data_IF_785165348852
#
_entry.id   IF_785165348852
#
_cell.length_a   1.000
_cell.length_b   1.000
_cell.length_c   1.000
_cell.angle_alpha   90.00
_cell.angle_beta   90.00
_cell.angle_gamma   90.00
#
_symmetry.space_group_name_H-M   'P 1'
#
loop_
_entity.id
_entity.type
_entity.pdbx_description
1 polymer ?
#
# COMPACT_ATOMS: atom_id res chain seq x y z
N UNK A 1 -3.08 10.19 -8.73
CA UNK A 1 -2.14 10.33 -9.50
C UNK A 1 -1.48 11.96 -9.99
N UNK A 2 -0.71 12.61 -9.04
CA UNK A 2 -0.98 13.77 -9.75
C UNK A 2 -0.05 14.11 -10.37
N UNK A 3 -0.03 14.63 -12.04
CA UNK A 3 1.41 14.92 -12.64
C UNK A 3 2.51 14.90 -11.95
N UNK A 4 2.96 15.69 -11.37
CA UNK A 4 3.90 16.06 -10.88
C UNK A 4 5.26 15.03 -10.36
N UNK A 5 3.98 13.51 -9.75
CA UNK A 5 4.74 12.32 -9.79
C UNK A 5 5.60 11.61 -10.73
N UNK A 6 4.87 11.90 -11.85
CA UNK A 6 4.83 10.92 -13.06
C UNK A 6 5.70 11.80 -14.25
N UNK A 7 6.27 12.68 -14.36
CA UNK A 7 6.88 13.09 -15.42
C UNK A 7 7.83 12.35 -16.15
N UNK A 8 6.94 11.63 -17.30
CA UNK A 8 8.11 10.68 -18.45
C UNK A 8 7.78 9.60 -17.89
N UNK A 9 7.28 8.84 -16.97
CA UNK A 9 6.78 7.66 -16.25
C UNK A 9 5.30 7.32 -16.84
N UNK A 10 5.13 6.22 -16.96
CA UNK A 10 3.79 5.24 -16.93
C UNK A 10 2.96 5.55 -15.44
N UNK A 11 1.99 6.25 -15.14
CA UNK A 11 0.83 6.44 -14.61
C UNK A 11 1.00 5.00 -13.54
N UNK A 12 0.97 5.58 -12.34
CA UNK A 12 1.43 4.72 -11.10
C UNK A 12 0.62 3.08 -10.70
N UNK A 13 -0.79 3.26 -11.36
CA UNK A 13 -1.49 2.36 -11.81
C UNK A 13 -1.21 1.26 -12.58
N UNK A 14 -0.17 1.35 -13.75
CA UNK A 14 0.13 1.02 -15.29
C UNK A 14 1.65 0.88 -14.35
N UNK A 15 2.41 0.78 -14.41
CA UNK A 15 3.73 1.07 -13.36
C UNK A 15 3.64 1.48 -12.04
N UNK A 16 3.78 0.07 -11.55
CA UNK A 16 3.77 0.66 -9.68
C UNK A 16 5.53 0.88 -9.55
N UNK A 17 6.33 0.31 -10.18
CA UNK A 17 7.85 0.79 -9.77
C UNK A 17 8.10 2.04 -8.78
N UNK A 18 7.54 3.24 -9.32
CA UNK A 18 7.30 4.53 -8.77
C UNK A 18 6.68 4.50 -7.15
N UNK A 19 5.51 3.71 -7.34
CA UNK A 19 5.18 3.89 -6.09
C UNK A 19 5.67 2.71 -5.02
N UNK A 20 6.43 1.91 -5.46
CA UNK A 20 7.42 1.34 -4.54
C UNK A 20 8.36 1.48 -4.26
N UNK A 21 9.17 2.60 -5.45
CA UNK A 21 10.16 3.26 -4.51
C UNK A 21 10.11 4.37 -3.62
N UNK A 22 8.85 5.16 -4.06
CA UNK A 22 8.50 6.10 -2.46
C UNK A 22 7.99 5.30 -1.33
N UNK A 23 7.32 4.21 -1.39
CA UNK A 23 7.14 3.42 -0.47
C UNK A 23 8.68 2.96 0.81
N UNK A 24 9.34 2.55 -0.31
CA UNK A 24 10.73 2.31 0.68
C UNK A 24 11.54 3.58 1.06
N UNK A 25 11.60 5.01 -0.16
CA UNK A 25 11.95 5.76 0.57
C UNK A 25 11.21 6.59 1.88
N UNK A 26 10.04 6.44 2.24
CA UNK A 26 9.40 6.70 3.71
C UNK A 26 9.69 5.69 4.51
N UNK A 27 9.67 4.50 4.14
CA UNK A 27 9.67 3.29 5.52
C UNK A 27 11.12 3.26 5.91
N UNK A 28 12.02 4.49 5.05
CA UNK A 28 13.58 4.68 5.30
C UNK A 28 13.26 5.91 6.92
N UNK A 29 12.52 7.11 6.51
CA UNK A 29 12.36 7.90 7.96
C UNK A 29 11.73 7.89 9.31
N UNK A 30 12.47 7.56 9.81
CA UNK A 30 12.09 7.14 11.15
C UNK A 30 10.91 8.26 11.65
N UNK A 31 10.73 9.16 11.07
CA UNK A 31 9.30 10.26 11.54
C UNK A 31 8.26 9.29 11.06
N UNK A 32 8.17 8.78 10.14
CA UNK A 32 6.75 8.14 9.18
C UNK A 32 6.82 6.86 10.06
N UNK A 33 5.60 6.81 11.12
CA UNK A 33 4.84 5.56 11.59
C UNK A 33 3.45 5.25 11.18
N UNK A 34 3.29 5.80 10.12
CA UNK A 34 2.15 4.81 9.27
C UNK A 34 2.35 5.31 7.28
N UNK A 35 2.22 4.77 7.08
CA UNK A 35 1.91 4.94 5.44
C UNK A 35 0.40 4.22 4.98
N UNK A 36 -0.19 4.36 4.15
CA UNK A 36 -1.17 4.56 3.84
C UNK A 36 -1.31 4.52 2.48
N UNK A 37 -1.83 3.18 1.59
CA UNK A 37 -1.30 3.32 -0.02
C UNK A 37 -3.55 2.32 -0.20
N UNK A 38 -3.24 3.12 -1.51
CA UNK A 38 -4.98 2.69 -2.05
C UNK A 38 -4.26 1.58 -3.31
N UNK A 39 -5.01 0.40 -3.73
CA UNK A 39 -4.57 -0.83 -4.88
C UNK A 39 -6.68 -0.81 -5.01
N UNK A 40 -5.86 -0.24 -6.52
CA UNK A 40 -7.14 -0.27 -6.93
C UNK A 40 -6.78 -1.62 -8.70
N UNK A 41 -8.15 -2.47 -8.03
CA UNK A 41 -8.08 -3.04 -9.49
C UNK A 41 -8.51 -3.00 -10.45
N UNK A 42 -9.21 -3.63 -11.41
CA UNK A 42 -9.83 -3.62 -12.71
C UNK A 42 -8.91 -3.64 -14.22
N UNK A 43 -9.55 -3.17 -15.39
CA UNK A 43 -9.24 -2.47 -16.45
C UNK A 43 -8.14 -2.24 -16.49
N UNK A 44 -6.69 -2.06 -17.30
CA UNK A 44 -5.44 -1.19 -17.37
C UNK A 44 -5.02 -1.22 -15.95
N UNK A 45 -5.56 -1.66 -15.02
CA UNK A 45 -4.24 -1.75 -13.62
C UNK A 45 -3.63 -3.46 -14.15
N UNK A 46 -2.48 -3.36 -12.86
CA UNK A 46 -1.50 -4.67 -13.49
C UNK A 46 -2.26 -5.84 -13.10
N UNK A 47 -1.64 -6.70 -13.61
CA UNK A 47 -2.17 -8.39 -13.43
C UNK A 47 -2.37 -8.95 -12.06
N UNK A 48 -1.13 -8.28 -11.42
CA UNK A 48 -1.23 -9.05 -9.78
C UNK A 48 -0.16 -7.40 -8.86
N UNK A 49 -1.13 -6.79 -8.83
CA UNK A 49 -0.11 -5.48 -8.05
C UNK A 49 -0.05 -5.53 -6.62
N UNK A 50 -0.66 -6.68 -5.84
CA UNK A 50 -0.31 -7.00 -4.55
C UNK A 50 1.08 -7.92 -4.35
N UNK A 51 1.25 -8.44 -5.38
CA UNK A 51 2.30 -9.60 -5.37
C UNK A 51 3.95 -8.62 -5.26
N UNK A 52 4.27 -7.87 -6.00
CA UNK A 52 5.10 -6.82 -5.88
C UNK A 52 5.65 -5.86 -5.08
N UNK A 53 3.54 -5.49 -4.68
CA UNK A 53 4.13 -4.86 -3.41
C UNK A 53 3.61 -5.33 -2.20
N UNK A 54 3.67 -6.29 -2.12
CA UNK A 54 3.96 -7.38 -0.81
C UNK A 54 4.71 -7.40 -0.41
N UNK A 55 6.12 -7.59 -1.17
CA UNK A 55 7.58 -7.82 -1.00
C UNK A 55 7.89 -7.17 -0.58
N UNK A 56 7.89 -5.23 -1.33
CA UNK A 56 8.27 -4.51 -0.59
C UNK A 56 7.43 -3.68 0.79
N UNK A 57 6.31 -4.34 1.32
CA UNK A 57 5.49 -4.11 2.23
C UNK A 57 6.21 -4.98 3.71
N UNK A 58 6.46 -6.10 3.07
CA UNK A 58 6.76 -7.10 3.88
C UNK A 58 8.29 -6.69 4.20
N UNK A 59 9.14 -6.27 3.28
CA UNK A 59 10.94 -5.63 3.61
C UNK A 59 10.41 -4.22 4.51
N UNK A 60 9.77 -3.42 4.40
CA UNK A 60 9.76 -2.03 5.30
C UNK A 60 9.46 -2.48 6.72
N UNK A 61 7.94 -3.19 7.04
CA UNK A 61 8.16 -3.96 8.46
C UNK A 61 9.17 -5.07 8.78
N UNK A 62 9.99 -5.28 8.17
CA UNK A 62 11.06 -6.39 8.89
C UNK A 62 11.69 -5.61 9.22
N UNK A 63 12.58 -4.23 8.17
CA UNK A 63 13.06 -3.30 8.79
C UNK A 63 12.68 -2.11 9.77
N UNK A 64 11.59 -2.10 10.16
CA UNK A 64 10.97 -1.00 11.20
C UNK A 64 10.60 -1.97 11.89
N UNK A 65 10.14 -2.71 11.74
CA UNK A 65 9.75 -3.66 13.44
C UNK A 65 7.96 -3.59 13.55
N UNK A 66 8.69 -2.73 14.45
CA UNK A 66 6.94 -1.89 15.03
C UNK A 66 6.70 -0.72 15.22
N UNK A 67 7.58 0.38 14.52
CA UNK A 67 7.71 1.30 14.20
C UNK A 67 6.94 2.02 13.40
N UNK A 68 6.15 1.09 12.16
CA UNK A 68 5.68 1.52 11.33
C UNK A 68 4.55 0.40 11.17
N UNK A 69 3.72 1.01 10.87
CA UNK A 69 1.92 0.65 10.35
C UNK A 69 1.75 0.59 8.34
N UNK A 70 1.24 -0.25 7.75
CA UNK A 70 1.01 -0.08 6.32
C UNK A 70 -0.24 -0.51 6.36
N UNK A 71 -1.37 0.70 5.94
CA UNK A 71 -2.71 0.20 5.78
C UNK A 71 -2.69 0.49 4.14
N UNK A 72 -4.21 -0.33 3.79
CA UNK A 72 -3.81 -0.33 2.54
C UNK A 72 -5.47 -0.72 2.09
N UNK A 73 -6.19 0.45 1.03
CA UNK A 73 -7.38 0.56 0.99
C UNK A 73 -7.37 -0.05 -0.83
N UNK A 74 -7.80 -0.74 -0.60
CA UNK A 74 -8.39 -2.13 -1.54
C UNK A 74 -9.68 -2.01 -2.33
N UNK A 75 -9.60 -1.36 -3.18
CA UNK A 75 -10.57 -0.95 -4.01
C UNK A 75 -10.89 -2.12 -5.87
N UNK A 76 -12.07 -2.62 -5.56
CA UNK A 76 -12.13 -3.74 -6.98
C UNK A 76 -13.48 -4.58 -7.25
N UNK A 77 -13.56 -5.09 -7.49
CA UNK A 77 -15.42 -5.77 -7.93
C UNK A 77 -14.61 -7.10 -7.69
N UNK A 78 -15.88 -7.86 -7.52
CA UNK A 78 -15.45 -9.47 -7.37
C UNK A 78 -14.89 -10.05 -8.60
N UNK A 79 -15.40 -9.83 -10.07
CA UNK A 79 -14.95 -10.29 -10.97
C UNK A 79 -14.40 -9.53 -11.72
N UNK A 80 -13.03 -8.70 -10.93
CA UNK A 80 -12.09 -7.82 -11.57
C UNK A 80 -10.89 -9.67 -12.28
N UNK A 81 -10.59 -9.11 -13.01
CA UNK A 81 -9.53 -10.56 -13.49
C UNK A 81 -8.16 -10.93 -12.43
N UNK A 82 -7.85 -9.48 -11.77
CA UNK A 82 -6.72 -9.93 -10.62
C UNK A 82 -7.18 -10.28 -9.36
N UNK A 83 -8.66 -10.97 -9.36
CA UNK A 83 -9.04 -11.35 -8.24
C UNK A 83 -9.08 -10.76 -6.59
N UNK A 84 -10.18 -10.17 -6.59
CA UNK A 84 -10.04 -9.65 -5.12
C UNK A 84 -9.28 -10.02 -3.77
N UNK A 85 -9.71 -11.40 -3.50
CA UNK A 85 -9.62 -11.83 -2.55
C UNK A 85 -8.32 -12.47 -2.68
N UNK A 86 -7.38 -12.82 -4.15
CA UNK A 86 -5.77 -13.24 -3.97
C UNK A 86 -5.33 -12.49 -3.31
N UNK A 87 -5.64 -10.97 -3.87
CA UNK A 87 -4.92 -9.68 -4.06
C UNK A 87 -4.76 -8.92 -2.17
N UNK A 88 -5.74 -9.39 -1.61
CA UNK A 88 -6.26 -8.89 -0.43
C UNK A 88 -4.87 -9.98 0.43
N UNK A 89 -5.39 -11.31 -0.05
CA UNK A 89 -4.83 -12.26 1.21
C UNK A 89 -3.03 -11.77 1.13
N UNK A 90 -2.98 -11.77 -0.17
CA UNK A 90 -1.38 -11.26 0.05
C UNK A 90 -0.95 -10.25 0.67
N UNK A 91 -1.55 -9.16 0.49
CA UNK A 91 -1.06 -7.89 1.24
C UNK A 91 -1.24 -7.97 2.93
N UNK A 92 -2.67 -8.77 3.02
CA UNK A 92 -2.36 -9.24 4.73
C UNK A 92 -0.99 -10.53 4.99
N UNK A 93 -1.06 -11.16 4.02
CA UNK A 93 0.25 -11.91 4.63
C UNK A 93 1.44 -11.61 4.79
N UNK A 94 1.84 -10.13 4.05
CA UNK A 94 3.05 -9.41 3.67
C UNK A 94 2.76 -8.81 4.71
N UNK A 95 1.53 -8.83 5.97
CA UNK A 95 1.93 -7.59 7.36
C UNK A 95 1.02 -6.69 7.33
N UNK A 96 0.73 -5.73 5.83
CA UNK A 96 -0.48 -4.98 5.90
C UNK A 96 -1.96 -5.45 6.52
N UNK A 97 -2.48 -3.90 7.32
CA UNK A 97 -4.09 -4.24 7.64
C UNK A 97 -4.64 -3.44 6.30
N UNK A 98 -4.97 -4.36 5.89
CA UNK A 98 -6.34 -4.39 4.73
C UNK A 98 -7.63 -4.16 4.75
N UNK A 99 -8.05 -2.88 4.54
CA UNK A 99 -9.16 -2.98 4.35
C UNK A 99 -10.09 -2.14 2.88
N UNK A 100 -11.04 -2.13 2.82
CA UNK A 100 -12.34 -2.19 1.25
C UNK A 100 -12.63 -0.83 1.63
N UNK A 101 -12.35 0.08 2.45
CA UNK A 101 -12.88 1.66 2.22
C UNK A 101 -11.38 2.65 3.12
N UNK A 102 -11.28 3.49 1.82
CA UNK A 102 -10.33 4.20 1.97
C UNK A 102 -10.19 5.55 3.39
N UNK A 103 -11.44 5.29 4.07
CA UNK A 103 -11.43 6.44 5.46
C UNK A 103 -11.18 5.45 6.39
N UNK A 104 -11.81 4.26 6.34
CA UNK A 104 -11.09 3.22 7.29
C UNK A 104 -9.45 2.83 7.14
N UNK A 105 -8.94 3.28 6.40
CA UNK A 105 -7.19 3.33 6.09
C UNK A 105 -7.14 4.28 6.83
N UNK A 106 -6.91 5.42 6.44
CA UNK A 106 -7.01 6.59 7.11
C UNK A 106 -6.57 6.54 8.61
N UNK A 107 -8.37 6.06 8.98
CA UNK A 107 -8.39 5.70 10.35
C UNK A 107 -7.41 4.61 11.35
N UNK A 108 -6.96 3.66 10.89
CA UNK A 108 -6.34 2.89 11.27
C UNK A 108 -5.09 3.74 11.57
N UNK A 109 -4.45 4.27 10.03
CA UNK A 109 -2.93 4.92 10.08
C UNK A 109 -3.07 6.56 11.14
N UNK A 110 -4.22 6.91 11.31
CA UNK A 110 -3.93 8.25 12.58
C UNK A 110 -3.69 7.47 14.06
N UNK A 111 -4.76 6.38 14.21
CA UNK A 111 -4.68 5.46 15.42
C UNK A 111 -3.24 4.79 15.66
N UNK A 112 -2.60 4.24 14.54
CA UNK A 112 -1.30 3.65 14.35
C UNK A 112 0.00 4.79 14.99
N UNK A 113 -0.33 6.11 14.82
CA UNK A 113 0.51 7.00 14.97
C UNK A 113 0.41 7.89 16.21
N UNK A 114 -0.71 8.11 17.13
CA UNK A 114 -1.64 8.24 17.71
C UNK A 114 -1.26 7.89 19.41
N UNK A 115 -1.12 6.12 19.04
CA UNK A 115 -0.72 5.31 20.01
C UNK A 115 1.11 5.46 20.68
N UNK A 116 1.60 6.50 20.58
CA UNK A 116 2.65 6.45 20.76
C UNK A 116 3.13 7.52 21.77
N UNK A 117 2.11 8.10 21.95
CA UNK A 117 2.78 9.29 23.24
C UNK A 117 2.40 8.53 24.46
N UNK A 118 2.31 7.83 25.50
CA UNK A 118 2.24 7.35 26.67
C UNK A 118 3.70 8.01 27.61
#
# INVERSE_FOLDING_TARGET
>A
GEDELTEGRAHPMIDPSLRNERLRREAEDPEVGAIVLDVVLGRGAHEDPAKDLGRVISEALRQRRNDLTVAVSLCGAAGDSQGVDAQMRRLVDAGAVVTRNSAQAARIAVAAVGGGGD
#
